data_IF_539256192413
#
_entry.id   IF_539256192413
#
_cell.length_a   1.000
_cell.length_b   1.000
_cell.length_c   1.000
_cell.angle_alpha   90.00
_cell.angle_beta   90.00
_cell.angle_gamma   90.00
#
_symmetry.space_group_name_H-M   'P 1'
#
loop_
_entity.id
_entity.type
_entity.pdbx_description
1 polymer ?
#
# COMPACT_ATOMS: atom_id res chain seq x y z
N UNK A 1 6.73 8.18 -1.09
CA UNK A 1 6.01 6.86 -0.75
C UNK A 1 5.67 6.48 -1.78
N UNK A 2 5.58 4.93 -1.50
CA UNK A 2 5.20 3.90 -2.40
C UNK A 2 3.44 4.19 -3.14
N UNK A 3 2.26 4.94 -2.13
CA UNK A 3 1.04 4.87 -2.40
C UNK A 3 1.36 5.73 -3.67
N UNK A 4 2.44 7.18 -3.65
CA UNK A 4 1.91 7.96 -4.20
C UNK A 4 2.33 8.21 -5.22
N UNK A 5 3.71 7.19 -5.59
CA UNK A 5 4.01 6.56 -6.72
C UNK A 5 3.61 5.81 -7.59
N UNK A 6 3.11 4.75 -7.00
CA UNK A 6 1.71 4.00 -7.43
C UNK A 6 0.38 4.47 -8.32
N UNK A 7 0.25 5.68 -7.10
CA UNK A 7 -1.42 6.78 -7.57
C UNK A 7 -0.71 7.47 -8.78
N UNK A 8 0.45 8.09 -9.23
CA UNK A 8 1.33 8.86 -10.04
C UNK A 8 1.01 8.07 -11.38
N UNK A 9 1.82 6.74 -11.24
CA UNK A 9 1.88 5.70 -12.74
C UNK A 9 1.57 4.93 -12.84
N UNK A 10 0.34 4.28 -12.32
CA UNK A 10 0.04 3.30 -12.16
C UNK A 10 -2.03 3.76 -12.89
N UNK A 11 -2.71 2.62 -13.07
CA UNK A 11 -4.22 2.82 -13.09
C UNK A 11 -5.16 2.11 -12.43
N UNK A 12 -4.80 1.81 -10.80
CA UNK A 12 -4.60 1.47 -9.90
C UNK A 12 -6.01 2.02 -8.92
N UNK A 13 -7.09 1.14 -8.89
CA UNK A 13 -8.14 1.32 -7.43
C UNK A 13 -7.96 1.50 -6.24
N UNK A 14 -8.17 2.61 -5.46
CA UNK A 14 -7.77 3.34 -4.44
C UNK A 14 -7.31 1.71 -3.40
N UNK A 15 -7.99 0.85 -3.51
CA UNK A 15 -7.64 -0.29 -2.84
C UNK A 15 -6.26 -0.83 -2.99
N UNK A 16 -6.21 -1.07 -4.42
CA UNK A 16 -5.04 -1.82 -4.50
C UNK A 16 -3.83 -0.69 -4.01
N UNK A 17 -3.74 0.25 -4.56
CA UNK A 17 -2.66 1.09 -3.82
C UNK A 17 -2.67 1.13 -2.38
N UNK A 18 -3.51 0.97 -1.54
CA UNK A 18 -3.48 0.94 -0.21
C UNK A 18 -2.61 -0.31 0.57
N UNK A 19 -3.21 -1.64 0.00
CA UNK A 19 -2.41 -2.66 -0.34
C UNK A 19 -0.99 -3.09 -0.46
N UNK A 20 -0.59 -2.94 -1.81
CA UNK A 20 0.53 -2.74 -2.05
C UNK A 20 1.48 -1.57 -1.54
N UNK A 21 1.18 -0.62 -1.63
CA UNK A 21 2.29 0.46 -0.60
C UNK A 21 2.33 -0.02 1.09
N UNK A 22 1.35 -0.82 1.67
CA UNK A 22 1.79 -1.32 3.10
C UNK A 22 2.11 -2.59 3.22
N UNK A 23 2.46 -3.35 1.75
CA UNK A 23 3.35 -4.40 1.61
C UNK A 23 4.74 -4.06 1.01
N UNK A 24 4.76 -3.13 0.27
CA UNK A 24 5.90 -2.14 0.51
C UNK A 24 6.87 -1.64 1.66
N UNK A 25 5.58 -1.13 2.58
CA UNK A 25 6.34 -0.50 4.01
C UNK A 25 6.35 -2.00 5.02
N UNK A 26 5.82 -3.05 4.84
CA UNK A 26 6.13 -4.79 5.42
C UNK A 26 7.29 -4.66 5.10
N UNK A 27 7.47 -4.55 3.99
CA UNK A 27 9.35 -4.95 3.76
C UNK A 27 10.95 -4.10 4.20
N UNK A 28 10.88 -2.86 4.48
CA UNK A 28 11.26 -2.07 4.88
C UNK A 28 11.07 -1.53 6.55
N UNK A 29 9.88 -1.34 6.72
CA UNK A 29 9.74 -1.37 8.36
C UNK A 29 9.35 -2.27 9.53
N UNK A 30 10.41 -2.25 10.32
CA UNK A 30 10.40 -3.67 10.87
C UNK A 30 9.77 -3.65 12.13
N UNK A 31 8.73 -2.38 12.33
CA UNK A 31 7.18 -2.33 12.75
C UNK A 31 6.43 -2.40 12.24
N UNK A 32 5.90 -2.81 10.87
CA UNK A 32 4.98 -2.97 9.74
C UNK A 32 5.36 -4.50 9.37
N UNK A 33 4.36 -5.35 10.00
CA UNK A 33 4.18 -6.60 9.38
C UNK A 33 3.06 -6.51 8.39
N UNK A 34 3.21 -7.81 7.40
CA UNK A 34 1.84 -8.00 6.06
C UNK A 34 0.55 -8.58 6.56
N UNK A 35 0.54 -8.33 7.42
CA UNK A 35 -1.23 -8.52 8.21
C UNK A 35 -2.27 -7.52 8.09
N UNK A 36 -2.23 -7.04 6.89
CA UNK A 36 -3.20 -5.86 6.23
C UNK A 36 -4.51 -5.93 6.41
N UNK A 37 -5.81 -5.21 6.89
CA UNK A 37 -6.87 -5.09 6.92
C UNK A 37 -7.24 -3.99 5.97
N UNK A 38 -8.13 -3.75 5.36
CA UNK A 38 -8.66 -2.60 4.20
C UNK A 38 -9.78 -2.12 4.73
N UNK A 39 -10.32 -0.96 4.62
CA UNK A 39 -11.45 -0.64 4.76
C UNK A 39 -11.98 0.08 3.58
N UNK A 40 -13.22 0.70 3.40
CA UNK A 40 -13.93 1.47 2.23
C UNK A 40 -14.95 1.78 2.41
N UNK A 41 -15.50 3.37 2.04
CA UNK A 41 -16.62 4.06 1.96
C UNK A 41 -17.66 3.42 0.80
#
# INVERSE_FOLDING_TARGET
SAARALALHTQLDARTIAVEALNIAGDVCIYTNRNIVVEEL
#
